data_IF_813463187636
#
_entry.id   IF_813463187636
#
_cell.length_a   1.000
_cell.length_b   1.000
_cell.length_c   1.000
_cell.angle_alpha   90.00
_cell.angle_beta   90.00
_cell.angle_gamma   90.00
#
_symmetry.space_group_name_H-M   'P 1'
#
loop_
_entity.id
_entity.type
_entity.pdbx_description
1 polymer ?
#
# COMPACT_ATOMS: atom_id res chain seq x y z
N UNK A 1 -1.36 -18.64 21.34
CA UNK A 1 -1.35 -17.37 20.48
C UNK A 1 -2.48 -16.91 20.70
N UNK A 2 -2.65 -15.32 20.64
CA UNK A 2 -2.93 -14.41 20.89
C UNK A 2 -4.55 -14.45 19.49
N UNK A 3 -5.45 -13.75 19.73
CA UNK A 3 -6.71 -14.38 18.93
C UNK A 3 -6.77 -13.70 17.53
N UNK A 4 -5.85 -12.78 17.77
CA UNK A 4 -5.78 -11.78 16.17
C UNK A 4 -5.06 -12.21 14.95
N UNK A 5 -4.01 -12.99 15.78
CA UNK A 5 -2.85 -13.78 14.75
C UNK A 5 -3.18 -15.04 14.13
N UNK A 6 -4.58 -15.13 14.71
CA UNK A 6 -5.33 -16.36 14.13
C UNK A 6 -6.13 -16.09 13.12
N UNK A 7 -7.09 -14.95 13.31
CA UNK A 7 -8.61 -14.73 12.52
C UNK A 7 -8.27 -13.31 11.86
N UNK A 8 -7.61 -12.18 12.45
CA UNK A 8 -7.37 -11.06 11.66
C UNK A 8 -6.68 -11.12 10.49
N UNK A 9 -7.30 -10.59 8.82
CA UNK A 9 -6.66 -10.09 8.07
C UNK A 9 -4.78 -9.09 8.39
N UNK A 10 -3.64 -9.71 7.91
CA UNK A 10 -2.80 -8.64 7.90
C UNK A 10 -2.65 -7.50 7.80
N UNK A 11 -3.49 -7.42 6.56
CA UNK A 11 -3.54 -5.90 6.45
C UNK A 11 -5.62 -5.68 6.65
N UNK A 12 -5.43 -4.84 7.11
CA UNK A 12 -6.67 -3.93 7.74
C UNK A 12 -7.38 -3.24 6.78
N UNK A 13 -8.86 -3.32 6.42
CA UNK A 13 -9.30 -2.39 5.28
C UNK A 13 -9.91 -0.90 5.94
N UNK A 14 -9.42 0.83 5.83
CA UNK A 14 -9.94 1.36 6.28
C UNK A 14 -10.19 2.74 5.18
N UNK A 15 -11.34 3.68 5.87
CA UNK A 15 -11.49 4.70 5.27
C UNK A 15 -10.97 5.80 5.00
N UNK A 16 -9.50 5.76 4.40
CA UNK A 16 -8.36 7.00 4.90
C UNK A 16 -8.25 8.27 4.62
N UNK A 17 -9.29 8.39 4.04
CA UNK A 17 -10.37 9.90 4.10
C UNK A 17 -10.87 10.81 5.55
N UNK A 18 -10.98 9.92 6.22
CA UNK A 18 -11.22 10.29 7.66
C UNK A 18 -10.57 10.45 8.54
N UNK A 19 -9.31 9.72 8.29
CA UNK A 19 -7.99 9.68 9.09
C UNK A 19 -6.87 10.64 9.04
N UNK A 20 -6.88 12.27 9.38
CA UNK A 20 -5.52 12.79 9.03
C UNK A 20 -4.59 12.19 9.61
N UNK A 21 -3.84 12.64 7.96
CA UNK A 21 -2.36 11.88 8.48
C UNK A 21 -1.20 12.75 7.17
N UNK A 22 0.15 12.54 7.61
CA UNK A 22 1.06 12.64 6.74
C UNK A 22 1.67 11.63 6.43
N UNK A 23 2.34 11.80 5.08
CA UNK A 23 3.27 11.24 4.63
C UNK A 23 4.82 10.78 5.15
N UNK A 24 5.39 10.04 5.19
CA UNK A 24 6.89 9.48 5.82
C UNK A 24 7.59 8.98 4.40
N UNK A 25 6.85 8.63 4.12
CA UNK A 25 7.73 7.90 2.78
C UNK A 25 7.63 7.78 1.27
N UNK A 26 7.90 7.46 0.31
CA UNK A 26 7.51 7.79 -0.57
C UNK A 26 6.46 6.99 -1.49
N UNK A 27 6.15 6.96 -2.68
CA UNK A 27 4.92 5.99 -3.15
C UNK A 27 5.75 5.00 -3.88
N UNK A 28 5.53 3.32 -3.88
CA UNK A 28 6.42 2.48 -4.41
C UNK A 28 5.44 1.59 -5.06
N UNK A 29 5.48 1.06 -6.33
CA UNK A 29 4.84 0.06 -6.60
C UNK A 29 5.63 -1.48 -6.22
N UNK A 30 4.54 -2.17 -5.04
CA UNK A 30 4.83 -3.29 -4.64
C UNK A 30 4.84 -3.87 -5.37
N UNK A 31 3.40 -4.52 -6.21
CA UNK A 31 2.97 -5.36 -7.22
C UNK A 31 2.35 -5.11 -8.09
N UNK A 32 2.41 -5.84 -9.73
CA UNK A 32 1.73 -5.34 -10.77
C UNK A 32 1.09 -6.32 -11.35
N UNK A 33 0.08 -6.48 -12.06
CA UNK A 33 -0.76 -7.39 -12.70
C UNK A 33 -0.78 -7.08 -14.40
N UNK A 34 -0.31 -7.35 -14.74
CA UNK A 34 -0.65 -7.25 -16.43
C UNK A 34 -1.52 -8.32 -16.31
N UNK A 35 -2.74 -8.03 -17.28
CA UNK A 35 -4.14 -8.71 -17.80
C UNK A 35 -3.50 -9.96 -18.96
N UNK A 36 -2.13 -9.76 -19.92
CA UNK A 36 -1.65 -10.32 -20.90
C UNK A 36 -0.89 -11.40 -20.25
N UNK A 37 -0.29 -11.33 -19.65
CA UNK A 37 0.53 -12.14 -18.23
C UNK A 37 0.24 -12.76 -17.28
N UNK A 38 0.91 -14.04 -16.66
CA UNK A 38 0.49 -14.28 -15.63
C UNK A 38 1.74 -13.55 -14.40
N UNK A 39 1.18 -13.13 -13.22
CA UNK A 39 2.04 -12.53 -12.56
C UNK A 39 2.93 -13.42 -11.65
N UNK A 40 3.87 -12.78 -11.49
CA UNK A 40 4.69 -13.77 -10.28
C UNK A 40 4.97 -12.47 -8.71
N UNK A 41 5.04 -13.80 -8.27
CA UNK A 41 5.43 -13.24 -7.05
C UNK A 41 6.51 -12.22 -6.90
N UNK A 42 6.76 -11.12 -6.08
CA UNK A 42 7.07 -9.75 -5.70
C UNK A 42 7.39 -9.59 -4.34
N UNK A 43 8.94 -9.95 -3.88
CA UNK A 43 9.61 -9.62 -2.71
C UNK A 43 9.49 -7.87 -3.24
N UNK A 44 9.63 -6.44 -2.69
CA UNK A 44 9.92 -5.61 -2.03
C UNK A 44 10.32 -4.49 -0.97
N UNK A 45 11.41 -4.01 -1.20
CA UNK A 45 11.81 -3.54 0.16
C UNK A 45 11.21 -2.24 0.07
N UNK A 46 10.48 -2.07 1.46
CA UNK A 46 9.99 -0.60 1.96
C UNK A 46 10.92 -0.13 3.40
N UNK A 47 12.05 1.05 2.93
CA UNK A 47 12.29 1.84 4.01
C UNK A 47 11.71 2.83 4.58
N UNK A 48 11.48 2.97 5.55
CA UNK A 48 10.69 4.37 6.36
C UNK A 48 12.10 4.60 7.36
N UNK A 49 12.75 6.04 7.50
CA UNK A 49 13.66 6.26 8.01
C UNK A 49 12.89 7.49 8.81
N UNK A 50 11.67 7.61 9.03
CA UNK A 50 11.41 7.92 10.19
C UNK A 50 10.77 7.06 11.15
N UNK A 51 11.37 7.16 12.26
CA UNK A 51 10.66 6.32 13.60
C UNK A 51 9.31 6.90 13.83
N UNK A 52 8.32 7.93 13.21
CA UNK A 52 7.18 8.17 13.40
C UNK A 52 6.16 6.98 12.76
N UNK A 53 6.49 6.67 11.85
CA UNK A 53 6.05 5.57 11.26
C UNK A 53 5.41 4.73 11.69
N UNK A 54 3.77 4.44 11.82
CA UNK A 54 2.93 3.69 12.13
C UNK A 54 2.77 2.74 11.31
N UNK A 55 2.16 2.77 10.23
CA UNK A 55 1.55 2.16 9.07
C UNK A 55 2.27 2.00 7.75
N UNK A 56 2.05 1.07 7.38
CA UNK A 56 2.18 0.96 5.62
C UNK A 56 0.42 0.60 5.12
N UNK A 57 0.23 1.85 3.78
CA UNK A 57 -0.87 1.95 3.15
C UNK A 57 -0.57 1.16 1.45
N UNK A 58 -1.67 0.40 1.01
CA UNK A 58 -1.41 0.26 -0.56
C UNK A 58 -2.77 0.46 -0.62
N UNK A 59 -3.01 0.69 -1.66
CA UNK A 59 -3.92 0.67 -3.12
C UNK A 59 -3.64 0.15 -4.15
N UNK A 60 -4.25 0.00 -4.98
CA UNK A 60 -4.51 -0.37 -6.46
C UNK A 60 -5.01 1.24 -7.13
N UNK A 61 -3.47 1.26 -8.29
CA UNK A 61 -4.04 1.90 -9.58
C UNK A 61 -4.30 1.28 -10.87
N UNK A 62 -5.44 1.52 -11.64
CA UNK A 62 -5.35 0.97 -12.70
C UNK A 62 -5.23 2.10 -14.13
N UNK A 63 -3.91 1.17 -15.50
CA UNK A 63 -3.99 1.98 -16.20
C UNK A 63 -5.10 1.81 -17.58
N UNK A 64 -5.83 2.50 -18.09
CA UNK A 64 -6.84 2.58 -18.88
C UNK A 64 -6.02 3.11 -20.18
N UNK A 65 -6.20 2.23 -21.85
CA UNK A 65 -5.79 2.89 -22.75
C UNK A 65 -7.14 4.10 -23.34
N UNK A 66 -6.65 5.73 -23.47
CA UNK A 66 -7.94 6.63 -24.20
C UNK A 66 -7.31 7.00 -25.14
N UNK A 67 -7.83 6.82 -26.18
CA UNK A 67 -7.30 7.12 -27.49
C UNK A 67 -7.68 8.89 -27.75
N UNK A 68 -8.52 9.53 -26.52
CA UNK A 68 -8.36 10.53 -26.59
C UNK A 68 -7.88 11.68 -25.68
N UNK A 69 -7.16 11.23 -24.74
CA UNK A 69 -6.20 11.77 -24.02
C UNK A 69 -4.72 11.94 -24.19
N UNK A 70 -3.81 12.74 -24.23
CA UNK A 70 -2.80 13.50 -25.08
C UNK A 70 -1.52 12.40 -24.90
N UNK A 71 -1.43 11.79 -24.13
CA UNK A 71 -0.94 10.70 -23.94
C UNK A 71 -0.80 9.48 -23.59
N UNK A 72 -2.46 8.89 -24.56
CA UNK A 72 -3.14 7.57 -24.74
C UNK A 72 -3.38 6.87 -23.31
N UNK A 73 -3.14 7.13 -21.91
CA UNK A 73 -3.44 6.69 -21.11
C UNK A 73 -3.95 7.45 -19.80
N UNK A 74 -4.88 6.50 -18.95
CA UNK A 74 -5.79 7.17 -18.30
C UNK A 74 -5.27 6.41 -16.73
N UNK A 75 -4.71 7.16 -15.95
CA UNK A 75 -4.74 5.88 -14.70
C UNK A 75 -5.42 6.92 -13.49
N UNK A 76 -6.45 5.64 -13.02
CA UNK A 76 -7.55 5.44 -11.96
C UNK A 76 -6.93 4.94 -10.64
N UNK A 77 -7.05 5.62 -9.81
CA UNK A 77 -6.60 5.66 -8.49
C UNK A 77 -7.37 4.94 -7.94
N UNK A 78 -8.04 3.84 -7.01
CA UNK A 78 -8.88 3.61 -5.56
C UNK A 78 -7.70 3.96 -4.29
N UNK A 79 -7.04 4.79 -4.22
CA UNK A 79 -6.29 5.15 -2.83
C UNK A 79 -6.18 6.66 -3.00
N UNK A 80 -4.51 6.63 -3.50
CA UNK A 80 -4.32 8.17 -3.03
C UNK A 80 -4.62 9.08 -4.50
N UNK A 81 -5.35 10.35 -4.75
CA UNK A 81 -6.08 11.03 -5.32
C UNK A 81 -4.26 12.08 -6.09
N UNK A 82 -3.44 12.33 -5.38
CA UNK A 82 -2.63 12.59 -6.38
C UNK A 82 -1.21 12.68 -6.09
N UNK A 83 -0.08 12.94 -6.18
CA UNK A 83 0.78 12.88 -5.73
C UNK A 83 1.43 13.30 -4.21
N UNK A 84 1.54 12.76 -3.35
CA UNK A 84 2.04 13.33 -2.07
C UNK A 84 3.52 12.92 -1.76
N UNK A 85 4.01 13.86 -1.59
CA UNK A 85 5.55 14.36 -0.76
C UNK A 85 5.68 13.82 0.34
N UNK A 86 6.85 13.29 0.69
CA UNK A 86 6.93 12.96 2.55
C UNK A 86 7.41 14.40 3.36
N UNK A 87 6.26 14.39 4.32
CA UNK A 87 5.69 15.71 4.92
C UNK A 87 4.57 16.07 4.55
N UNK A 88 3.82 15.89 3.45
CA UNK A 88 2.46 16.28 2.79
C UNK A 88 1.31 15.47 3.63
N UNK A 89 0.24 15.94 3.34
CA UNK A 89 -1.21 15.12 3.44
C UNK A 89 -1.87 14.80 2.16
N UNK A 90 -1.97 13.22 2.22
CA UNK A 90 -1.81 12.76 1.44
C UNK A 90 -3.60 12.59 1.61
N UNK A 91 -4.27 13.07 0.07
CA UNK A 91 -5.52 12.93 -0.31
C UNK A 91 -6.29 11.64 -0.96
N UNK A 92 -7.30 10.98 -0.13
CA UNK A 92 -7.55 9.90 -0.29
C UNK A 92 -8.81 9.71 -0.95
N UNK A 93 -9.16 8.41 -1.59
CA UNK A 93 -10.16 8.79 -2.39
C UNK A 93 -11.81 8.04 -1.22
N UNK A 94 -12.60 8.97 -1.39
CA UNK A 94 -13.67 8.87 -0.15
C UNK A 94 -14.18 7.81 -0.13
N UNK A 95 -15.26 7.07 -2.01
CA UNK A 95 -15.32 5.89 -2.26
C UNK A 95 -14.92 4.75 -2.26
N UNK A 96 -13.57 5.13 -1.57
CA UNK A 96 -12.83 3.32 -1.30
C UNK A 96 -12.29 3.23 0.00
N UNK A 97 -12.22 2.16 0.38
CA UNK A 97 -11.27 1.93 1.13
C UNK A 97 -9.80 1.79 1.14
N UNK A 98 -8.74 1.98 1.96
CA UNK A 98 -7.19 1.50 1.36
C UNK A 98 -7.08 0.25 2.54
N UNK A 99 -6.12 -0.25 1.92
CA UNK A 99 -5.14 -1.69 2.87
C UNK A 99 -4.52 -0.95 3.64
N UNK A 100 -4.49 -1.30 4.96
CA UNK A 100 -3.36 -0.67 6.07
C UNK A 100 -3.00 -1.55 7.15
N UNK A 101 -1.59 -1.87 6.50
CA UNK A 101 -0.75 -2.62 7.87
C UNK A 101 0.16 -1.80 9.05
N UNK A 102 -0.50 -2.15 10.00
CA UNK A 102 0.04 -1.48 11.15
C UNK A 102 1.13 -1.80 11.62
N UNK A 103 2.62 -1.28 11.82
CA UNK A 103 3.58 -1.96 12.21
C UNK A 103 3.19 -2.37 13.83
N UNK A 104 4.12 -3.40 14.27
CA UNK A 104 4.30 -3.78 15.31
C UNK A 104 4.25 -2.89 16.47
N UNK A 105 4.06 -2.69 17.47
CA UNK A 105 3.67 -1.38 17.95
C UNK A 105 5.45 -1.29 19.42
N UNK A 106 6.18 -2.32 18.98
CA UNK A 106 7.49 -2.72 19.58
C UNK A 106 8.32 -2.00 18.74
N UNK A 107 8.31 -1.55 17.20
CA UNK A 107 8.86 -1.13 16.37
C UNK A 107 8.93 0.70 16.30
N UNK A 108 7.62 1.42 17.03
CA UNK A 108 7.55 2.85 17.13
C UNK A 108 9.03 3.21 17.73
N UNK A 109 9.24 4.14 17.18
CA UNK A 109 10.31 5.41 17.33
C UNK A 109 11.62 5.23 16.95
N UNK A 110 11.97 3.70 16.23
CA UNK A 110 13.05 3.40 15.69
C UNK A 110 12.90 3.68 14.27
N UNK A 111 13.60 4.04 12.99
CA UNK A 111 14.01 3.36 11.56
C UNK A 111 13.98 2.10 11.36
N UNK A 112 13.09 1.98 10.06
CA UNK A 112 12.68 0.53 9.78
C UNK A 112 12.91 0.27 8.30
N UNK A 113 13.45 -1.08 8.49
CA UNK A 113 13.09 -2.16 6.74
C UNK A 113 12.24 -2.91 7.39
N UNK A 114 11.36 -2.45 6.16
CA UNK A 114 10.12 -3.21 5.99
C UNK A 114 10.31 -4.45 4.60
N UNK A 115 10.50 -5.50 4.94
CA UNK A 115 10.39 -6.45 3.38
C UNK A 115 9.07 -6.56 3.26
N UNK A 116 8.37 -6.52 2.29
CA UNK A 116 6.90 -6.64 2.09
C UNK A 116 6.80 -7.54 0.67
N UNK A 117 6.34 -8.84 0.88
CA UNK A 117 6.12 -9.91 -0.06
C UNK A 117 4.38 -10.21 -0.50
N UNK A 118 4.20 -10.52 -2.00
CA UNK A 118 3.09 -10.38 -2.03
C UNK A 118 2.96 -11.16 -3.34
N UNK A 119 2.18 -12.34 -3.15
CA UNK A 119 1.95 -13.05 -3.68
C UNK A 119 0.73 -13.50 -4.45
N UNK A 120 0.45 -13.07 -5.61
CA UNK A 120 -1.03 -13.76 -6.18
C UNK A 120 -1.26 -15.59 -5.83
N UNK A 121 -2.54 -15.13 -5.43
CA UNK A 121 -3.04 -16.62 -5.47
C UNK A 121 -4.19 -16.35 -6.31
N UNK A 122 -5.46 -17.98 -6.47
CA UNK A 122 -6.18 -18.21 -7.64
C UNK A 122 -6.74 -16.79 -7.58
N UNK A 123 -7.51 -16.15 -6.75
CA UNK A 123 -8.34 -15.01 -6.57
C UNK A 123 -7.65 -14.06 -5.55
N UNK A 124 -6.81 -13.77 -4.57
CA UNK A 124 -6.39 -13.33 -3.52
C UNK A 124 -4.89 -12.67 -3.87
N UNK A 125 -4.85 -11.69 -3.01
CA UNK A 125 -3.48 -11.21 -2.71
C UNK A 125 -2.36 -11.80 -1.43
N UNK A 126 -2.05 -12.56 -1.02
CA UNK A 126 -1.40 -12.67 -0.13
C UNK A 126 -0.13 -11.80 0.34
N UNK A 127 0.03 -11.27 1.92
CA UNK A 127 1.05 -10.25 2.22
C UNK A 127 1.72 -10.56 3.66
N UNK A 128 2.97 -11.36 3.14
CA UNK A 128 3.89 -11.21 4.51
C UNK A 128 4.77 -10.41 4.72
N UNK A 129 4.85 -9.53 5.75
CA UNK A 129 5.86 -8.89 5.88
C UNK A 129 7.10 -9.03 6.86
N UNK A 130 8.16 -8.69 6.98
CA UNK A 130 9.46 -8.93 7.70
C UNK A 130 10.21 -7.57 7.85
N UNK A 131 9.79 -6.75 9.49
CA UNK A 131 10.52 -5.78 9.74
C UNK A 131 12.15 -5.82 10.51
N UNK A 132 12.65 -5.50 9.96
CA UNK A 132 14.02 -5.33 10.41
C UNK A 132 14.55 -3.93 11.80
#
# INVERSE_FOLDING_TARGET
>A
MPARTIVDPIVEQHSLFEYPSISTGTQQEVFSLSIHSKSEAKSTVVTSENSETNALVFWTETGFVDEKSEDNSVTVSNGLLSNCLVGEKPEWHPGHRQGVYFLPFESIGKAKTIEVFIEQKENDLEFKFRVF
#
